data_IF_238255917178
#
_entry.id   IF_238255917178
#
_cell.length_a   1.000
_cell.length_b   1.000
_cell.length_c   1.000
_cell.angle_alpha   90.00
_cell.angle_beta   90.00
_cell.angle_gamma   90.00
#
_symmetry.space_group_name_H-M   'P 1'
#
loop_
_entity.id
_entity.type
_entity.pdbx_description
1 polymer ?
#
# COMPACT_ATOMS: atom_id res chain seq x y z
N UNK A 1 -10.24 28.05 82.73
CA UNK A 1 -10.71 27.92 80.98
C UNK A 1 -9.48 28.23 80.22
N UNK A 2 -8.62 27.75 80.07
CA UNK A 2 -7.47 27.70 79.51
C UNK A 2 -6.55 26.52 78.76
N UNK A 3 -6.91 25.33 78.96
CA UNK A 3 -6.62 23.84 78.10
C UNK A 3 -6.97 23.97 77.36
N UNK A 4 -7.91 24.26 76.74
CA UNK A 4 -8.36 24.21 75.28
C UNK A 4 -7.66 25.38 73.96
N UNK A 5 -7.05 26.23 74.10
CA UNK A 5 -6.61 27.09 73.57
C UNK A 5 -4.88 26.49 73.13
N UNK A 6 -4.44 25.91 73.51
CA UNK A 6 -3.18 24.83 73.40
C UNK A 6 -3.54 23.95 72.43
N UNK A 7 -4.61 22.68 72.19
CA UNK A 7 -4.84 22.05 71.55
C UNK A 7 -4.41 22.12 70.44
N UNK A 8 -5.48 23.64 70.12
CA UNK A 8 -6.19 24.03 68.83
C UNK A 8 -5.03 24.47 68.09
N UNK A 9 -4.12 25.44 68.35
CA UNK A 9 -3.06 25.69 68.35
C UNK A 9 -1.78 24.57 67.80
N UNK A 10 -1.50 23.16 67.87
CA UNK A 10 -1.67 22.54 67.63
C UNK A 10 -2.15 21.80 66.64
N UNK A 11 -3.26 21.87 66.33
CA UNK A 11 -3.59 21.26 64.87
C UNK A 11 -3.47 21.98 63.90
N UNK A 12 -3.54 23.32 64.65
CA UNK A 12 -2.96 24.44 62.90
C UNK A 12 -1.95 24.56 62.47
N UNK A 13 -0.87 23.79 63.15
CA UNK A 13 0.30 23.62 63.13
C UNK A 13 0.70 22.62 62.31
N UNK A 14 -0.65 21.22 62.55
CA UNK A 14 0.19 20.37 61.42
C UNK A 14 -1.09 20.23 60.15
N UNK A 15 -1.98 21.33 60.25
CA UNK A 15 -2.61 20.99 58.69
C UNK A 15 -1.79 22.06 57.83
N UNK A 16 -0.46 22.88 58.47
CA UNK A 16 -0.05 23.58 57.67
C UNK A 16 2.11 22.70 57.39
N UNK A 17 1.70 21.17 57.52
CA UNK A 17 2.78 20.47 57.13
C UNK A 17 2.14 19.48 56.41
N UNK A 18 1.54 19.75 55.21
CA UNK A 18 1.21 18.71 54.12
C UNK A 18 1.00 19.62 52.76
N UNK A 19 1.72 20.83 52.51
CA UNK A 19 1.90 20.67 51.08
C UNK A 19 3.17 20.58 51.03
N UNK A 20 3.81 19.43 51.26
CA UNK A 20 5.14 19.15 50.55
C UNK A 20 4.91 19.72 49.18
N UNK A 21 5.82 20.39 48.48
CA UNK A 21 5.73 21.07 47.28
C UNK A 21 5.38 20.00 45.92
N UNK A 22 4.37 20.63 45.35
CA UNK A 22 3.24 20.12 44.43
C UNK A 22 4.91 20.27 43.10
N UNK A 23 5.77 19.51 43.08
CA UNK A 23 7.15 19.03 42.16
C UNK A 23 7.23 17.43 41.86
N UNK A 24 6.12 17.32 41.21
CA UNK A 24 6.20 15.76 40.98
C UNK A 24 6.01 14.71 39.65
N UNK A 25 4.95 15.86 38.78
CA UNK A 25 4.62 15.03 37.68
C UNK A 25 5.11 16.41 36.81
N UNK A 26 5.81 15.55 35.48
CA UNK A 26 6.40 16.34 34.26
C UNK A 26 4.70 17.12 33.50
N UNK A 27 5.36 18.40 32.80
CA UNK A 27 4.41 19.00 31.50
C UNK A 27 3.59 17.77 31.15
N UNK A 28 2.42 17.52 30.45
CA UNK A 28 1.51 17.35 29.91
C UNK A 28 2.24 17.27 28.36
N UNK A 29 2.21 15.96 27.61
CA UNK A 29 2.94 16.22 26.38
C UNK A 29 1.98 17.22 25.15
N UNK A 30 3.02 18.33 24.64
CA UNK A 30 2.24 19.40 23.53
C UNK A 30 1.51 19.03 22.71
N UNK A 31 0.23 19.69 22.59
CA UNK A 31 -0.92 19.57 21.59
C UNK A 31 -0.06 18.98 20.12
N UNK A 32 0.71 20.10 19.99
CA UNK A 32 1.21 19.97 17.99
C UNK A 32 2.20 18.56 18.42
N UNK A 33 2.73 17.54 19.39
CA UNK A 33 3.17 16.50 18.98
C UNK A 33 2.34 15.88 19.35
N UNK A 34 1.20 15.95 19.66
CA UNK A 34 -0.17 14.86 19.75
C UNK A 34 -0.77 14.87 18.92
N UNK A 35 -0.86 16.00 17.98
CA UNK A 35 -1.87 15.95 16.50
C UNK A 35 -0.65 15.19 15.53
N UNK A 36 0.65 15.39 15.90
CA UNK A 36 1.29 14.83 14.65
C UNK A 36 0.90 13.12 14.89
N UNK A 37 1.79 13.10 16.06
CA UNK A 37 1.22 11.25 16.76
C UNK A 37 -0.31 10.80 16.00
N UNK A 38 -1.45 11.26 16.46
CA UNK A 38 -2.84 11.08 15.77
C UNK A 38 -2.75 11.60 13.97
N UNK A 39 -1.76 12.22 13.76
CA UNK A 39 -2.07 12.34 12.02
C UNK A 39 -1.48 11.37 11.53
N UNK A 40 -0.21 10.85 12.14
CA UNK A 40 0.59 9.26 11.77
C UNK A 40 -0.10 8.37 11.71
N UNK A 41 -0.99 8.31 12.71
CA UNK A 41 -1.44 6.83 13.27
C UNK A 41 -2.75 7.01 11.87
N UNK A 42 -3.46 8.25 11.97
CA UNK A 42 -4.60 7.85 11.00
C UNK A 42 -4.35 7.70 9.54
N UNK A 43 -3.00 7.74 9.06
CA UNK A 43 -2.59 7.35 7.96
C UNK A 43 -2.10 6.06 7.88
N UNK A 44 -1.41 5.87 8.86
CA UNK A 44 -0.72 4.36 9.09
C UNK A 44 -2.03 3.15 9.37
N UNK A 45 -3.62 3.59 9.69
CA UNK A 45 -4.50 3.08 9.78
C UNK A 45 -5.29 2.36 8.00
N UNK A 46 -4.95 3.25 7.11
CA UNK A 46 -4.88 2.99 5.84
C UNK A 46 -4.15 2.24 4.99
N UNK A 47 -2.58 1.75 5.33
CA UNK A 47 -1.98 1.47 4.92
C UNK A 47 -2.46 -0.37 4.13
N UNK A 48 -3.06 -1.22 5.14
CA UNK A 48 -3.60 -2.53 4.64
C UNK A 48 -4.00 -2.36 3.67
N UNK A 49 -5.37 -1.19 3.55
CA UNK A 49 -6.54 -1.24 3.12
C UNK A 49 -5.70 -0.66 1.26
N UNK A 50 -4.86 0.49 1.14
CA UNK A 50 -4.20 0.96 0.27
C UNK A 50 -3.33 -0.75 -0.05
N UNK A 51 -2.79 -0.81 0.32
CA UNK A 51 -1.79 -2.37 -0.05
C UNK A 51 -3.11 -3.34 -0.64
N UNK A 52 -4.28 -3.71 -0.26
CA UNK A 52 -4.98 -4.23 -0.77
C UNK A 52 -5.70 -4.08 -2.07
N UNK A 53 -5.78 -2.66 -2.16
CA UNK A 53 -6.39 -1.76 -3.39
C UNK A 53 -5.65 -2.18 -4.66
N UNK A 54 -4.18 -2.19 -4.41
CA UNK A 54 -3.19 -2.16 -5.18
C UNK A 54 -2.95 -3.33 -5.45
N UNK A 55 -2.63 -4.15 -4.98
CA UNK A 55 -2.85 -6.08 -5.08
C UNK A 55 -4.11 -5.99 -5.97
N UNK A 56 -5.06 -5.72 -5.93
CA UNK A 56 -6.40 -6.21 -6.28
C UNK A 56 -6.35 -5.59 -7.71
N UNK A 57 -5.95 -4.61 -7.94
CA UNK A 57 -5.88 -3.55 -9.37
C UNK A 57 -4.90 -4.62 -10.24
N UNK A 58 -3.40 -4.65 -9.52
CA UNK A 58 -2.54 -5.55 -10.18
C UNK A 58 -3.06 -7.21 -10.69
N UNK A 59 -3.79 -7.64 -9.74
CA UNK A 59 -4.74 -8.60 -9.93
C UNK A 59 -5.32 -8.78 -11.31
N UNK A 60 -6.73 -7.80 -10.82
CA UNK A 60 -7.46 -7.25 -12.16
C UNK A 60 -7.00 -6.69 -13.76
N UNK A 61 -5.72 -6.07 -13.54
CA UNK A 61 -5.09 -6.07 -14.89
C UNK A 61 -4.47 -7.19 -14.92
N UNK A 62 -3.86 -7.84 -14.62
CA UNK A 62 -3.15 -8.96 -15.48
C UNK A 62 -4.19 -10.18 -15.51
N UNK A 63 -5.89 -10.11 -15.02
CA UNK A 63 -6.79 -11.16 -15.43
C UNK A 63 -6.98 -10.31 -16.62
N UNK A 64 -7.24 -9.07 -17.14
CA UNK A 64 -7.53 -8.38 -18.18
C UNK A 64 -6.76 -8.73 -19.15
N UNK A 65 -5.01 -8.51 -18.87
CA UNK A 65 -4.00 -8.88 -20.07
C UNK A 65 -4.02 -10.27 -20.34
N UNK A 66 -4.77 -11.40 -19.64
CA UNK A 66 -4.76 -12.95 -20.12
C UNK A 66 -6.45 -12.80 -20.83
N UNK A 67 -6.97 -11.87 -20.38
CA UNK A 67 -8.68 -12.07 -21.40
C UNK A 67 -8.16 -12.12 -22.76
N UNK A 68 -7.43 -11.13 -23.15
CA UNK A 68 -7.09 -10.20 -24.32
C UNK A 68 -5.88 -11.16 -25.02
N UNK A 69 -5.00 -11.95 -24.27
CA UNK A 69 -4.21 -12.84 -24.96
C UNK A 69 -5.48 -13.79 -25.29
N UNK A 70 -6.19 -14.54 -24.78
CA UNK A 70 -7.35 -15.53 -24.91
C UNK A 70 -8.09 -15.61 -25.81
N UNK A 71 -8.58 -14.30 -26.30
CA UNK A 71 -9.08 -13.90 -27.15
C UNK A 71 -8.30 -13.77 -28.81
N UNK A 72 -7.06 -13.00 -28.64
CA UNK A 72 -6.40 -12.90 -29.67
C UNK A 72 -6.19 -14.80 -30.06
N UNK A 73 -5.54 -15.72 -29.35
CA UNK A 73 -5.41 -16.88 -29.80
C UNK A 73 -6.37 -17.74 -30.35
N UNK A 74 -7.90 -17.82 -29.56
CA UNK A 74 -9.23 -18.11 -30.04
C UNK A 74 -9.28 -17.69 -31.22
N UNK A 75 -9.04 -16.33 -31.81
CA UNK A 75 -9.54 -15.40 -33.35
C UNK A 75 -8.56 -15.94 -33.93
N UNK A 76 -7.65 -16.09 -34.25
CA UNK A 76 -6.38 -16.95 -34.72
C UNK A 76 -6.54 -18.41 -35.02
N UNK A 77 -6.87 -19.50 -33.83
CA UNK A 77 -7.13 -20.71 -33.92
C UNK A 77 -8.85 -20.58 -34.78
N UNK A 78 -9.85 -19.97 -34.50
CA UNK A 78 -11.42 -20.01 -35.77
C UNK A 78 -10.96 -19.39 -36.99
N UNK A 79 -9.72 -18.78 -37.05
CA UNK A 79 -9.86 -17.90 -38.51
C UNK A 79 -8.55 -18.31 -39.18
N UNK A 80 -7.79 -19.68 -38.78
CA UNK A 80 -6.32 -19.79 -39.47
C UNK A 80 -6.22 -20.34 -40.63
N UNK A 81 -7.33 -20.14 -41.52
CA UNK A 81 -7.16 -20.66 -42.89
C UNK A 81 -7.44 -19.18 -43.70
N UNK A 82 -8.22 -18.67 -42.79
CA UNK A 82 -8.92 -17.08 -43.61
C UNK A 82 -8.51 -15.65 -43.46
N UNK A 83 -7.33 -15.98 -42.67
CA UNK A 83 -6.48 -14.88 -42.09
C UNK A 83 -6.08 -14.26 -40.89
N UNK A 84 -6.71 -15.19 -40.36
CA UNK A 84 -6.17 -14.89 -38.36
C UNK A 84 -4.60 -14.95 -38.47
N UNK A 85 -3.83 -15.64 -38.87
CA UNK A 85 -2.42 -15.68 -38.64
C UNK A 85 -1.85 -14.42 -38.70
N UNK A 86 -2.45 -13.06 -38.99
CA UNK A 86 -2.06 -12.05 -39.67
C UNK A 86 -1.80 -11.39 -37.67
N UNK A 87 -2.62 -11.52 -36.63
CA UNK A 87 -2.43 -11.32 -35.08
C UNK A 87 -1.79 -12.10 -34.81
N UNK A 88 -0.69 -12.92 -35.06
CA UNK A 88 0.34 -13.58 -34.50
C UNK A 88 1.30 -12.48 -34.28
N UNK A 89 1.93 -11.51 -34.69
CA UNK A 89 2.87 -10.43 -34.07
C UNK A 89 1.88 -9.70 -32.83
N UNK A 90 0.83 -9.08 -33.10
CA UNK A 90 0.08 -8.90 -31.88
C UNK A 90 0.07 -9.70 -30.32
N UNK A 91 -0.10 -11.26 -30.62
CA UNK A 91 -0.17 -12.04 -29.56
C UNK A 91 1.44 -11.99 -29.04
N UNK A 92 2.47 -12.08 -29.77
CA UNK A 92 3.66 -12.07 -29.61
C UNK A 92 4.16 -10.82 -28.72
N UNK A 93 3.68 -9.64 -28.91
CA UNK A 93 3.72 -8.43 -28.27
C UNK A 93 3.09 -8.86 -27.27
N UNK A 94 1.67 -9.63 -26.80
CA UNK A 94 0.98 -9.99 -25.60
C UNK A 94 1.56 -10.59 -24.54
N UNK A 95 2.86 -11.77 -25.66
CA UNK A 95 3.40 -12.27 -24.68
C UNK A 95 4.37 -12.05 -23.79
N UNK A 96 5.36 -11.07 -24.84
CA UNK A 96 6.00 -9.93 -24.31
C UNK A 96 6.07 -9.26 -23.10
N UNK A 97 5.23 -8.71 -23.28
CA UNK A 97 4.13 -8.13 -22.15
C UNK A 97 3.91 -8.55 -20.62
N UNK A 98 3.21 -9.81 -20.98
CA UNK A 98 2.77 -10.78 -20.04
C UNK A 98 4.03 -11.04 -19.24
N UNK A 99 5.15 -11.26 -19.86
CA UNK A 99 6.49 -11.54 -19.44
C UNK A 99 6.88 -10.02 -18.44
N UNK A 100 6.64 -9.02 -18.76
CA UNK A 100 7.05 -7.99 -17.89
C UNK A 100 5.61 -7.74 -16.95
N UNK A 101 5.13 -8.43 -17.02
CA UNK A 101 3.62 -8.71 -15.63
C UNK A 101 4.54 -9.37 -14.77
N UNK A 102 5.40 -9.98 -14.75
CA UNK A 102 5.72 -10.80 -13.70
C UNK A 102 6.22 -10.11 -12.19
N UNK A 103 5.45 -9.23 -12.17
CA UNK A 103 5.59 -8.41 -10.54
C UNK A 103 4.72 -8.94 -9.62
N UNK A 104 3.58 -9.50 -10.03
CA UNK A 104 3.16 -10.40 -8.98
C UNK A 104 3.55 -11.87 -8.78
N UNK A 105 5.08 -11.65 -8.12
CA UNK A 105 5.90 -12.75 -7.93
C UNK A 105 5.62 -12.70 -6.53
N UNK A 106 5.65 -13.82 -5.96
CA UNK A 106 5.59 -13.95 -4.40
C UNK A 106 6.21 -13.22 -3.55
N UNK A 107 7.23 -12.96 -4.18
CA UNK A 107 8.22 -12.19 -3.31
C UNK A 107 7.68 -10.48 -2.97
N UNK A 108 7.11 -9.96 -4.32
CA UNK A 108 6.38 -8.93 -4.24
C UNK A 108 5.36 -8.68 -3.34
N UNK A 109 4.10 -9.69 -3.66
CA UNK A 109 3.05 -10.01 -2.60
C UNK A 109 3.68 -9.74 -0.79
N UNK A 110 4.64 -10.90 -0.43
CA UNK A 110 5.58 -10.79 0.67
C UNK A 110 5.88 -9.38 1.06
N UNK A 111 6.55 -8.75 0.08
CA UNK A 111 7.09 -7.67 0.51
C UNK A 111 6.02 -6.40 0.84
N UNK A 112 4.72 -6.30 0.22
CA UNK A 112 3.70 -5.40 0.34
C UNK A 112 2.71 -5.93 1.61
N UNK A 113 2.75 -6.98 1.60
CA UNK A 113 2.24 -7.48 3.31
C UNK A 113 3.09 -7.36 4.49
N UNK A 114 4.30 -7.68 4.27
CA UNK A 114 5.07 -6.51 5.54
C UNK A 114 4.78 -5.21 5.96
N UNK A 115 4.58 -4.85 4.38
CA UNK A 115 4.31 -3.24 4.73
C UNK A 115 3.14 -2.67 5.62
N UNK A 116 2.66 -3.53 4.78
CA UNK A 116 0.97 -3.26 5.84
C UNK A 116 1.18 -3.88 7.38
N UNK A 117 2.14 -4.75 7.23
CA UNK A 117 2.08 -5.34 9.05
C UNK A 117 3.07 -4.84 9.69
N UNK A 118 4.29 -3.74 8.95
CA UNK A 118 4.94 -2.71 9.81
C UNK A 118 4.44 -1.69 10.14
N UNK A 119 2.78 -1.10 9.31
CA UNK A 119 2.36 0.03 9.18
C UNK A 119 1.45 -0.22 10.53
N UNK A 120 1.00 -1.39 10.43
CA UNK A 120 -0.16 -2.08 11.61
C UNK A 120 1.20 -2.09 13.34
N UNK A 121 1.77 -2.53 13.09
CA UNK A 121 2.51 -2.70 14.50
C UNK A 121 3.00 -1.00 15.10
N UNK A 122 3.32 0.01 13.96
CA UNK A 122 3.47 0.91 13.89
C UNK A 122 2.40 2.30 14.84
N UNK A 123 1.36 1.65 13.82
CA UNK A 123 -0.20 2.33 14.12
C UNK A 123 -0.15 1.74 15.75
N UNK A 124 -0.40 0.25 16.00
CA UNK A 124 -0.49 0.14 17.42
C UNK A 124 0.19 0.20 18.23
N UNK A 125 1.25 0.49 18.31
CA UNK A 125 2.82 1.23 19.43
C UNK A 125 2.32 2.19 19.71
N UNK A 126 1.68 3.32 18.47
CA UNK A 126 1.29 4.70 18.73
C UNK A 126 -0.14 5.18 19.28
N UNK A 127 -0.70 4.21 18.82
CA UNK A 127 -2.85 4.38 19.54
C UNK A 127 -2.46 4.03 20.87
N UNK A 128 -1.74 2.69 21.74
CA UNK A 128 -1.33 2.25 22.57
C UNK A 128 -0.87 3.06 23.19
N UNK A 129 -0.02 4.00 23.58
CA UNK A 129 0.23 4.95 24.31
C UNK A 129 -0.38 6.18 24.29
N UNK A 130 -1.36 6.24 22.86
CA UNK A 130 -2.22 7.53 23.12
C UNK A 130 -3.33 7.41 23.85
N UNK A 131 -3.87 6.29 23.56
CA UNK A 131 -4.90 5.63 24.41
C UNK A 131 -4.01 5.58 25.78
N UNK A 132 -3.12 5.14 26.58
CA UNK A 132 -3.04 4.75 27.90
C UNK A 132 -2.65 6.42 28.06
N UNK A 133 -2.12 7.10 27.59
CA UNK A 133 -1.94 8.47 28.16
C UNK A 133 -3.84 9.64 28.18
N UNK A 134 -4.45 8.95 27.13
CA UNK A 134 -5.90 10.02 27.57
C UNK A 134 -6.90 9.22 28.42
N UNK A 135 -6.44 8.18 29.17
CA UNK A 135 -7.26 7.72 30.55
C UNK A 135 -6.66 7.63 31.41
N UNK A 136 -5.23 8.08 31.76
CA UNK A 136 -4.76 8.85 32.75
C UNK A 136 -5.12 10.03 32.92
N UNK A 137 -6.12 10.51 33.49
CA UNK A 137 -6.48 11.63 33.68
C UNK A 137 -7.09 11.96 35.49
N UNK A 138 -7.02 13.03 35.77
CA UNK A 138 -8.20 13.73 37.35
C UNK A 138 -9.16 13.87 36.55
N UNK A 139 -10.51 13.18 37.29
CA UNK A 139 -11.62 13.56 36.54
C UNK A 139 -12.32 14.47 37.47
N UNK A 140 -11.59 15.14 38.56
CA UNK A 140 -11.94 16.41 39.29
C UNK A 140 -11.97 17.59 38.52
N UNK A 141 -11.52 17.53 37.36
CA UNK A 141 -11.47 19.40 37.08
C UNK A 141 -10.05 19.78 37.60
N UNK A 142 -9.28 19.25 37.44
CA UNK A 142 -7.62 19.64 37.64
C UNK A 142 -6.93 20.00 36.77
N UNK A 143 -7.14 19.79 35.39
CA UNK A 143 -7.02 19.35 34.59
C UNK A 143 -5.28 18.36 34.62
N UNK A 144 -5.19 17.72 35.56
CA UNK A 144 -4.26 16.82 35.60
C UNK A 144 -4.15 15.51 34.68
N UNK A 145 -3.78 15.42 33.78
CA UNK A 145 -3.61 14.87 32.50
C UNK A 145 -1.87 14.64 31.44
N UNK A 146 -2.12 13.78 30.60
CA UNK A 146 -0.80 13.26 29.95
C UNK A 146 -0.64 14.19 28.63
N UNK A 147 -2.00 14.30 28.10
CA UNK A 147 -1.64 15.06 26.57
C UNK A 147 -2.33 16.54 26.60
N UNK A 148 -1.67 17.22 26.08
CA UNK A 148 -2.90 19.00 26.37
C UNK A 148 -3.64 18.49 25.01
N UNK A 149 -4.61 19.44 25.48
CA UNK A 149 -5.93 19.61 24.64
C UNK A 149 -6.00 20.90 23.84
N UNK A 150 -7.39 21.40 23.77
CA UNK A 150 -7.05 22.59 22.65
C UNK A 150 -6.88 23.62 23.18
N UNK A 151 -6.45 23.51 24.28
CA UNK A 151 -5.35 25.16 25.06
C UNK A 151 -4.36 24.64 25.66
N UNK A 152 -3.48 25.61 26.35
CA UNK A 152 -2.49 25.54 27.08
C UNK A 152 -3.07 24.83 28.79
N UNK A 153 -4.16 25.12 28.97
CA UNK A 153 -5.22 24.96 30.41
C UNK A 153 -5.61 23.45 30.35
N UNK A 154 -6.00 22.98 29.07
CA UNK A 154 -6.58 22.04 28.94
C UNK A 154 -6.16 20.77 28.45
N UNK A 155 -6.87 19.53 29.20
CA UNK A 155 -5.92 18.25 29.09
C UNK A 155 -6.93 17.05 27.87
N UNK A 156 -6.54 16.61 27.35
CA UNK A 156 -7.41 15.26 27.05
C UNK A 156 -7.98 13.98 27.98
N UNK A 157 -9.18 13.89 27.95
CA UNK A 157 -9.75 13.67 29.18
C UNK A 157 -10.45 12.27 28.51
N UNK A 158 -9.74 11.23 27.84
CA UNK A 158 -10.51 10.58 27.13
C UNK A 158 -10.32 10.31 25.79
N UNK A 159 -10.87 9.00 25.13
CA UNK A 159 -10.35 8.75 23.57
C UNK A 159 -10.79 9.87 22.55
N UNK A 160 -12.02 9.66 23.55
CA UNK A 160 -13.26 10.31 22.55
C UNK A 160 -13.02 12.29 22.50
N UNK A 161 -11.94 12.59 23.03
CA UNK A 161 -11.31 13.52 23.01
C UNK A 161 -9.98 13.54 21.78
N UNK A 162 -9.87 12.34 21.64
CA UNK A 162 -8.74 12.50 20.54
C UNK A 162 -9.24 12.67 19.15
N UNK A 163 -10.22 13.02 18.71
CA UNK A 163 -10.68 13.05 17.08
C UNK A 163 -10.38 11.76 16.84
N UNK A 164 -9.71 12.52 15.23
CA UNK A 164 -9.01 11.48 14.09
C UNK A 164 -7.49 11.04 14.57
N UNK A 165 -7.81 9.75 15.21
CA UNK A 165 -6.21 9.37 15.33
C UNK A 165 -5.88 8.00 15.49
N UNK A 166 -6.75 7.24 14.19
CA UNK A 166 -6.33 6.21 14.18
C UNK A 166 -6.70 4.89 15.12
N UNK A 167 -7.54 5.21 16.12
CA UNK A 167 -7.60 4.52 17.33
C UNK A 167 -8.55 2.88 17.19
N UNK A 168 -9.03 3.46 15.61
CA UNK A 168 -10.08 2.51 15.36
C UNK A 168 -9.68 1.33 14.44
N UNK A 169 -10.10 -0.29 14.89
CA UNK A 169 -9.83 -1.26 13.56
C UNK A 169 -10.74 -0.57 12.44
N UNK A 170 -9.84 -0.49 11.33
CA UNK A 170 -10.24 0.18 10.01
C UNK A 170 -10.56 -1.69 9.52
N UNK A 171 -11.47 -2.43 9.14
CA UNK A 171 -11.75 -3.06 8.12
C UNK A 171 -11.22 -2.94 6.99
N UNK A 172 -10.43 -3.93 6.08
CA UNK A 172 -9.34 -3.39 5.05
C UNK A 172 -10.68 -3.77 4.09
N UNK A 173 -10.24 -2.58 2.94
CA UNK A 173 -11.16 -2.81 1.80
C UNK A 173 -10.27 -2.50 0.50
N UNK A 174 -10.38 -2.68 -0.69
CA UNK A 174 -9.83 -2.85 -1.89
C UNK A 174 -10.36 -1.14 -2.78
N UNK A 175 -10.70 -0.14 -1.76
CA UNK A 175 -11.05 0.88 -2.96
C UNK A 175 -10.20 2.40 -2.08
N UNK A 176 -9.48 1.77 -1.14
CA UNK A 176 -8.69 2.92 -1.13
C UNK A 176 -7.86 3.68 -2.01
N UNK A 177 -7.99 5.55 -2.27
CA UNK A 177 -6.82 6.19 -3.77
C UNK A 177 -6.36 7.17 -2.57
N UNK A 178 -5.71 6.91 -1.51
CA UNK A 178 -5.04 7.71 -0.94
C UNK A 178 -3.99 7.58 -0.68
N UNK A 179 -2.78 8.46 -0.91
CA UNK A 179 -1.38 8.41 -1.08
C UNK A 179 -1.00 9.04 0.42
N UNK A 180 -0.03 8.00 0.86
CA UNK A 180 0.20 8.18 2.26
C UNK A 180 1.63 9.20 2.35
N UNK A 181 1.02 10.43 3.26
CA UNK A 181 1.96 11.90 3.11
C UNK A 181 2.57 11.90 4.25
N UNK A 182 2.35 11.34 5.62
CA UNK A 182 3.07 11.62 6.60
C UNK A 182 4.51 10.42 6.12
N UNK A 183 4.35 9.42 5.81
CA UNK A 183 5.80 8.99 5.23
C UNK A 183 5.93 9.30 4.07
N UNK A 184 7.34 9.87 3.85
CA UNK A 184 8.08 10.04 2.31
C UNK A 184 9.14 9.20 2.11
N UNK A 185 9.78 9.51 1.11
CA UNK A 185 11.07 8.56 0.24
C UNK A 185 12.21 9.28 1.69
N UNK A 186 12.28 10.45 1.90
CA UNK A 186 12.83 10.58 2.94
C UNK A 186 12.94 10.45 4.60
N UNK A 187 11.79 10.46 4.81
CA UNK A 187 11.29 9.76 6.38
C UNK A 187 9.79 10.70 6.81
N UNK A 188 10.04 10.49 8.13
CA UNK A 188 8.75 11.64 8.41
C UNK A 188 8.85 13.38 8.67
N UNK A 189 8.60 13.85 7.65
CA UNK A 189 9.35 15.00 7.41
C UNK A 189 8.38 16.51 8.43
N UNK A 190 6.88 15.37 8.99
CA UNK A 190 5.95 16.71 9.89
C UNK A 190 6.00 15.67 10.84
N UNK A 191 7.24 14.77 11.43
CA UNK A 191 7.18 14.86 12.99
C UNK A 191 8.61 15.56 13.54
N UNK A 192 7.91 16.42 14.38
CA UNK A 192 9.05 17.93 14.92
C UNK A 192 10.10 16.83 15.74
N UNK A 193 11.40 17.51 15.88
CA UNK A 193 12.35 16.77 16.49
C UNK A 193 12.57 17.87 18.06
N UNK A 194 11.34 18.45 18.61
CA UNK A 194 11.04 19.23 19.51
C UNK A 194 9.59 19.05 20.05
N UNK A 195 9.56 19.26 21.53
CA UNK A 195 8.25 19.48 22.09
C UNK A 195 7.88 20.83 21.76
N UNK A 196 6.69 20.61 21.00
CA UNK A 196 5.61 21.97 20.87
C UNK A 196 5.70 22.81 21.84
N UNK A 197 5.26 24.24 21.86
CA UNK A 197 4.81 25.34 22.43
C UNK A 197 3.78 25.21 23.31
N UNK A 198 2.75 24.67 22.80
CA UNK A 198 1.37 24.54 23.21
C UNK A 198 1.25 23.38 24.38
N UNK A 199 1.52 23.56 25.67
CA UNK A 199 1.33 22.68 26.57
C UNK A 199 0.45 22.90 28.06
N UNK A 200 0.12 22.43 28.58
CA UNK A 200 -0.24 22.28 30.17
C UNK A 200 0.80 21.72 30.74
N UNK A 201 1.37 23.21 31.80
CA UNK A 201 2.72 23.18 32.26
C UNK A 201 2.50 21.84 33.89
N UNK A 202 3.47 21.39 34.31
CA UNK A 202 3.59 20.36 35.37
C UNK A 202 2.85 20.59 36.51
N UNK A 203 2.74 22.16 36.98
CA UNK A 203 2.24 22.36 38.08
C UNK A 203 0.45 22.37 38.06
N UNK A 204 -0.05 21.65 36.76
CA UNK A 204 -1.26 21.73 36.75
C UNK A 204 -1.68 20.62 35.74
N UNK A 205 -0.68 20.06 34.77
CA UNK A 205 -0.47 18.39 34.16
C UNK A 205 -0.62 17.24 34.89
N UNK A 206 0.63 17.73 36.24
CA UNK A 206 1.09 16.38 37.21
C UNK A 206 0.94 14.92 36.29
N UNK A 207 1.61 15.21 35.07
CA UNK A 207 2.21 14.33 34.48
C UNK A 207 3.21 12.89 34.73
N UNK A 208 2.29 11.91 35.79
CA UNK A 208 3.27 11.12 36.34
C UNK A 208 4.41 10.33 35.78
N UNK A 209 3.77 10.20 34.52
CA UNK A 209 4.94 9.04 33.55
C UNK A 209 6.08 10.23 33.00
N UNK A 210 5.64 11.32 32.89
CA UNK A 210 6.71 11.81 32.57
C UNK A 210 7.42 13.05 33.71
N UNK A 211 7.14 12.72 34.58
CA UNK A 211 7.55 13.13 36.25
C UNK A 211 9.48 12.58 36.55
N UNK A 212 9.56 13.33 37.30
CA UNK A 212 11.25 12.55 37.83
C UNK A 212 10.61 11.91 39.13
N UNK A 213 11.65 11.97 40.14
CA UNK A 213 11.91 10.60 40.81
C UNK A 213 10.89 10.98 42.49
N UNK A 214 10.68 12.22 42.22
CA UNK A 214 9.90 13.01 44.07
C UNK A 214 8.68 13.28 43.96
N UNK A 215 7.79 12.84 44.86
CA UNK A 215 6.33 12.72 44.71
C UNK A 215 5.58 12.41 43.65
N UNK A 216 4.37 11.57 44.03
CA UNK A 216 3.58 11.04 42.98
C UNK A 216 3.90 10.80 41.32
N UNK A 217 4.97 10.36 41.50
CA UNK A 217 6.02 9.66 40.00
C UNK A 217 5.36 8.40 40.20
N UNK A 218 4.98 7.61 39.09
CA UNK A 218 4.66 6.52 38.48
C UNK A 218 5.51 5.38 38.63
N UNK A 219 7.03 5.78 39.35
CA UNK A 219 8.25 4.98 39.50
C UNK A 219 8.60 5.28 40.90
N UNK A 220 8.55 3.89 41.92
CA UNK A 220 8.88 3.98 43.19
C UNK A 220 10.34 4.78 43.05
N UNK A 221 11.39 4.12 42.06
CA UNK A 221 12.98 4.19 42.35
C UNK A 221 13.51 5.44 40.94
N UNK A 222 14.40 5.93 41.28
CA UNK A 222 14.74 6.59 39.20
C UNK A 222 15.21 5.37 38.58
N UNK A 223 14.39 5.38 37.30
CA UNK A 223 14.25 5.00 36.20
C UNK A 223 16.07 4.50 35.80
N UNK A 224 16.77 3.33 35.45
CA UNK A 224 18.26 3.13 35.74
C UNK A 224 18.33 4.13 34.06
N UNK A 225 17.47 3.73 32.94
CA UNK A 225 17.47 4.67 31.77
C UNK A 225 16.28 5.80 31.34
N UNK A 226 16.59 6.55 30.31
CA UNK A 226 15.49 7.02 29.71
C UNK A 226 14.01 6.20 29.27
N UNK A 227 13.05 6.61 29.76
CA UNK A 227 11.80 6.00 29.79
C UNK A 227 11.01 6.24 27.80
N UNK A 228 11.06 5.68 26.80
CA UNK A 228 10.42 5.84 26.00
C UNK A 228 8.93 5.29 25.90
N UNK A 229 8.68 6.58 24.77
CA UNK A 229 7.05 6.30 24.64
C UNK A 229 6.48 6.43 23.19
N UNK A 230 5.44 6.42 22.42
CA UNK A 230 5.18 6.61 21.31
C UNK A 230 6.32 6.02 19.93
N UNK A 231 6.13 4.31 20.37
CA UNK A 231 7.38 3.43 19.87
C UNK A 231 8.51 4.00 19.59
N UNK A 232 8.87 4.89 21.26
CA UNK A 232 10.55 5.77 20.63
C UNK A 232 10.73 6.73 20.38
N UNK A 233 9.29 7.49 19.52
CA UNK A 233 9.64 8.72 19.31
C UNK A 233 10.46 9.49 19.91
N UNK A 234 9.81 9.63 21.27
CA UNK A 234 9.93 11.02 22.43
C UNK A 234 10.55 9.43 23.14
N UNK A 235 11.41 10.75 24.70
CA UNK A 235 11.98 9.99 25.54
C UNK A 235 12.18 11.03 26.54
N UNK A 236 11.97 10.42 28.28
CA UNK A 236 11.23 11.60 29.01
C UNK A 236 13.10 11.05 29.87
N UNK A 237 14.12 11.94 30.19
CA UNK A 237 15.20 11.47 31.09
C UNK A 237 15.11 11.06 31.94
N UNK A 238 16.24 10.10 32.57
CA UNK A 238 16.07 9.60 33.76
C UNK A 238 16.04 10.77 35.12
N UNK A 239 15.13 10.69 36.08
CA UNK A 239 15.15 11.58 37.14
C UNK A 239 14.36 12.68 36.72
N UNK A 240 14.48 13.41 35.86
CA UNK A 240 14.24 14.75 35.09
C UNK A 240 12.88 14.36 34.53
N UNK A 241 12.10 15.59 34.19
CA UNK A 241 11.19 15.67 33.51
C UNK A 241 11.26 16.24 31.60
N UNK A 242 12.19 16.51 31.79
CA UNK A 242 12.91 16.71 30.10
C UNK A 242 12.83 15.84 29.04
N UNK A 243 11.72 16.16 27.92
CA UNK A 243 11.25 15.34 26.94
C UNK A 243 12.47 15.43 26.27
N UNK A 244 12.86 14.29 24.95
CA UNK A 244 13.53 14.60 23.89
C UNK A 244 12.89 13.91 23.01
N UNK A 245 12.76 14.23 21.55
CA UNK A 245 12.03 13.55 20.38
C UNK A 245 13.21 13.31 19.59
N UNK A 246 13.10 12.21 18.84
CA UNK A 246 14.21 11.44 17.96
C UNK A 246 13.87 12.07 16.71
N UNK A 247 14.54 12.54 16.02
CA UNK A 247 14.63 13.56 14.26
C UNK A 247 14.33 12.23 13.59
N UNK A 248 13.02 12.15 12.96
CA UNK A 248 12.61 10.96 12.35
C UNK A 248 12.21 11.66 10.76
N UNK A 249 12.87 13.19 10.42
CA UNK A 249 12.44 13.43 8.89
C UNK A 249 13.45 13.08 8.17
N UNK A 250 14.45 12.74 8.39
CA UNK A 250 15.65 11.73 7.07
C UNK A 250 16.12 10.22 7.64
N UNK A 251 15.54 9.36 7.07
CA UNK A 251 15.58 8.18 7.23
C UNK A 251 16.92 7.32 6.38
N UNK A 252 17.29 8.42 5.53
CA UNK A 252 17.65 7.75 4.60
C UNK A 252 19.14 7.23 4.68
N UNK A 253 19.83 5.87 3.71
CA UNK A 253 21.40 5.62 3.73
C UNK A 253 21.34 5.00 5.59
N UNK A 254 22.66 5.97 6.05
CA UNK A 254 22.73 5.31 7.56
C UNK A 254 22.54 6.08 8.46
N UNK A 255 21.51 6.87 8.26
CA UNK A 255 20.71 7.69 9.18
C UNK A 255 19.40 7.02 10.37
N UNK A 256 19.99 5.24 9.35
CA UNK A 256 18.59 4.52 10.67
C UNK A 256 19.18 4.00 11.63
N UNK A 257 20.49 3.79 11.87
CA UNK A 257 21.21 3.20 12.72
C UNK A 257 20.95 3.34 14.41
N UNK A 258 20.72 4.01 14.77
CA UNK A 258 20.05 5.10 15.98
C UNK A 258 18.83 5.11 16.34
N UNK A 259 17.91 4.76 14.96
CA UNK A 259 16.35 5.43 15.20
C UNK A 259 15.92 4.21 15.92
N UNK A 260 14.55 4.73 16.18
CA UNK A 260 13.48 3.52 16.85
C UNK A 260 13.07 2.52 15.34
N UNK A 261 13.55 1.40 15.84
CA UNK A 261 13.81 -0.26 14.50
C UNK A 261 11.86 0.16 14.34
N UNK A 262 10.71 0.35 14.75
CA UNK A 262 9.39 0.03 14.42
C UNK A 262 9.55 1.12 13.40
N UNK A 263 9.99 2.42 13.71
CA UNK A 263 9.54 3.43 12.70
C UNK A 263 10.55 3.07 11.53
N UNK A 264 11.97 2.70 11.42
CA UNK A 264 12.48 2.52 10.11
C UNK A 264 12.49 1.01 10.09
N UNK A 265 11.39 0.06 10.03
CA UNK A 265 10.81 -1.23 9.52
C UNK A 265 10.01 -0.30 8.51
N UNK A 266 8.77 -0.03 9.23
CA UNK A 266 8.04 0.65 7.78
C UNK A 266 8.32 1.65 6.92
N UNK A 267 9.22 2.59 7.48
CA UNK A 267 9.97 3.35 6.52
C UNK A 267 10.18 2.89 5.45
N UNK A 268 11.28 1.27 5.99
CA UNK A 268 11.99 0.45 5.08
C UNK A 268 10.81 -0.42 4.00
N UNK A 269 9.82 -0.50 5.24
CA UNK A 269 9.01 -1.85 3.67
C UNK A 269 8.27 -1.05 2.92
N UNK A 270 7.83 0.70 3.35
CA UNK A 270 6.82 1.26 2.33
C UNK A 270 7.63 1.49 1.28
N UNK A 271 9.09 2.39 1.70
CA UNK A 271 9.56 2.44 0.61
C UNK A 271 10.47 1.76 -0.56
N UNK A 272 10.36 0.15 0.29
CA UNK A 272 10.43 -1.04 -0.97
C UNK A 272 10.54 -0.61 -2.05
N UNK A 273 11.51 -0.33 -3.32
CA UNK A 273 11.20 0.01 -4.71
C UNK A 273 10.62 -1.60 -5.57
N UNK A 274 9.63 -2.28 -5.07
CA UNK A 274 8.89 -3.25 -5.05
C UNK A 274 7.52 -3.03 -5.21
N UNK A 275 7.07 -2.30 -3.58
CA UNK A 275 6.11 -1.56 -2.56
C UNK A 275 5.88 -0.43 -3.88
N UNK A 276 6.97 0.17 -4.15
CA UNK A 276 6.44 1.58 -4.01
C UNK A 276 6.23 1.38 -5.95
N UNK A 277 6.68 0.49 -6.68
CA UNK A 277 5.99 -0.03 -8.06
C UNK A 277 4.86 -0.45 -8.22
N UNK A 278 4.58 -1.33 -6.77
CA UNK A 278 2.87 -1.47 -6.90
C UNK A 278 1.98 -0.30 -6.40
N UNK A 279 2.55 0.61 -5.77
CA UNK A 279 1.65 2.03 -5.51
C UNK A 279 1.80 2.51 -6.97
N UNK A 280 2.81 2.69 -7.18
CA UNK A 280 2.07 3.75 -8.90
C UNK A 280 1.68 2.72 -9.98
N UNK A 281 1.14 1.62 -10.12
CA UNK A 281 0.75 1.03 -10.70
C UNK A 281 -0.60 1.23 -11.75
N UNK A 282 -0.62 1.35 -12.54
CA UNK A 282 -1.67 1.51 -13.46
C UNK A 282 -2.50 0.52 -14.07
N UNK A 283 -4.19 0.82 -14.72
CA UNK A 283 -4.85 -0.21 -14.90
C UNK A 283 -4.06 -0.95 -16.31
N UNK A 284 -4.67 -2.27 -16.63
CA UNK A 284 -4.14 -2.95 -17.70
C UNK A 284 -4.71 -1.93 -19.08
N UNK A 285 -3.77 -1.57 -20.03
CA UNK A 285 -4.48 -0.60 -21.34
C UNK A 285 -3.86 -2.18 -22.27
N UNK A 286 -4.70 -1.88 -23.00
CA UNK A 286 -4.64 -3.03 -24.81
C UNK A 286 -3.11 -1.90 -25.26
N UNK A 287 -2.48 -3.25 -25.72
CA UNK A 287 -1.19 -2.74 -26.66
C UNK A 287 -1.41 -1.96 -27.25
N UNK A 288 -0.89 -0.69 -27.69
CA UNK A 288 -0.57 0.07 -29.00
C UNK A 288 0.25 -0.38 -30.23
N UNK A 289 0.20 0.39 -30.96
CA UNK A 289 0.88 -0.44 -32.27
C UNK A 289 2.28 0.29 -31.78
N UNK A 290 2.63 1.39 -31.71
CA UNK A 290 3.94 1.39 -30.81
C UNK A 290 4.85 0.48 -30.14
N UNK A 291 4.03 0.09 -28.61
CA UNK A 291 4.15 -1.49 -28.26
C UNK A 291 4.48 -2.78 -29.41
N UNK A 292 3.43 -3.00 -30.04
CA UNK A 292 3.72 -3.77 -30.84
C UNK A 292 5.00 -4.17 -31.69
N UNK A 293 4.94 -2.49 -32.46
CA UNK A 293 6.57 -2.77 -33.30
C UNK A 293 7.61 -2.33 -32.39
N UNK A 294 7.94 -2.47 -31.29
CA UNK A 294 9.01 -2.45 -30.09
C UNK A 294 8.83 -3.85 -29.83
N UNK A 295 8.12 -4.80 -29.83
CA UNK A 295 8.16 -6.19 -29.34
C UNK A 295 9.00 -7.33 -29.76
N UNK A 296 9.62 -7.63 -29.36
CA UNK A 296 10.84 -8.52 -30.16
C UNK A 296 10.25 -10.10 -30.71
N UNK A 297 9.23 -10.08 -29.87
CA UNK A 297 8.69 -11.26 -29.87
C UNK A 297 7.36 -11.26 -30.88
N UNK A 298 6.94 -9.68 -31.55
CA UNK A 298 6.35 -9.70 -32.25
C UNK A 298 6.51 -9.75 -33.70
N UNK A 299 8.00 -8.82 -33.90
CA UNK A 299 8.56 -9.09 -34.76
C UNK A 299 9.23 -10.26 -35.43
N UNK A 300 9.82 -11.36 -34.54
CA UNK A 300 9.96 -12.51 -34.77
C UNK A 300 9.19 -13.43 -35.47
N UNK A 301 7.89 -13.33 -35.01
CA UNK A 301 6.29 -14.05 -35.25
C UNK A 301 6.40 -13.49 -36.92
N UNK A 302 6.61 -11.90 -36.69
CA UNK A 302 6.14 -11.61 -38.26
C UNK A 302 6.91 -12.12 -39.23
N UNK A 303 8.55 -12.18 -38.88
CA UNK A 303 9.21 -12.43 -39.69
C UNK A 303 9.05 -14.34 -40.34
N UNK A 304 8.53 -14.99 -39.00
CA UNK A 304 8.85 -16.38 -39.58
C UNK A 304 7.39 -16.90 -40.22
N UNK A 305 6.45 -16.34 -39.56
CA UNK A 305 5.45 -16.63 -39.90
C UNK A 305 4.11 -15.93 -41.25
N UNK A 306 4.52 -14.56 -41.42
CA UNK A 306 3.73 -13.84 -41.96
C UNK A 306 4.66 -13.41 -43.43
N UNK A 307 5.93 -13.24 -43.02
CA UNK A 307 7.25 -13.38 -44.28
C UNK A 307 7.40 -15.03 -44.53
N UNK A 308 7.04 -15.71 -44.28
CA UNK A 308 7.56 -17.33 -44.20
C UNK A 308 8.78 -17.32 -44.61
N UNK A 309 9.73 -16.72 -43.93
CA UNK A 309 11.23 -16.64 -43.53
C UNK A 309 11.68 -17.67 -43.08
N UNK A 310 11.84 -19.18 -43.14
CA UNK A 310 12.68 -20.01 -42.39
C UNK A 310 14.05 -19.62 -41.91
N UNK A 311 14.59 -18.44 -42.00
CA UNK A 311 15.95 -18.04 -41.56
C UNK A 311 15.76 -17.45 -39.81
N UNK A 312 17.00 -18.14 -39.35
CA UNK A 312 17.07 -17.25 -37.46
C UNK A 312 16.71 -15.89 -37.49
N UNK A 313 15.68 -15.45 -36.95
CA UNK A 313 15.33 -13.88 -36.49
C UNK A 313 16.17 -13.07 -35.93
N UNK A 314 17.28 -12.04 -36.11
CA UNK A 314 17.77 -11.45 -35.80
C UNK A 314 17.64 -10.15 -35.56
N UNK A 315 16.85 -9.63 -34.40
CA UNK A 315 16.73 -8.30 -34.15
C UNK A 315 17.20 -7.01 -33.99
N UNK A 316 18.43 -7.55 -34.09
CA UNK A 316 19.80 -6.50 -34.15
C UNK A 316 19.88 -5.99 -36.03
N UNK A 317 19.70 -6.54 -37.17
CA UNK A 317 19.40 -6.87 -37.98
C UNK A 317 18.14 -6.46 -38.94
N UNK A 318 17.33 -7.00 -38.65
CA UNK A 318 15.80 -6.82 -39.04
C UNK A 318 14.99 -6.48 -38.32
N UNK A 319 15.19 -5.76 -37.11
CA UNK A 319 14.03 -5.41 -36.50
C UNK A 319 13.58 -4.07 -36.45
N UNK A 320 14.45 -3.14 -37.66
CA UNK A 320 14.07 -2.05 -37.48
C UNK A 320 12.68 -2.16 -38.90
N UNK A 321 13.03 -2.68 -39.89
CA UNK A 321 12.67 -3.24 -41.33
C UNK A 321 10.77 -3.87 -40.72
N UNK A 322 11.04 -4.69 -39.95
CA UNK A 322 10.22 -5.92 -39.57
C UNK A 322 9.41 -4.57 -38.71
N UNK A 323 9.35 -3.91 -38.28
CA UNK A 323 8.81 -2.85 -37.38
C UNK A 323 8.35 -1.71 -38.40
N UNK A 324 8.56 -1.33 -39.68
CA UNK A 324 7.65 -0.64 -40.77
C UNK A 324 7.12 -1.44 -41.01
N UNK A 325 7.01 -2.77 -41.52
CA UNK A 325 5.74 -3.75 -42.19
C UNK A 325 5.25 -4.00 -41.15
N UNK A 326 4.95 -4.09 -39.91
CA UNK A 326 4.24 -4.13 -38.91
C UNK A 326 2.88 -3.24 -38.91
N UNK A 327 3.63 -1.63 -38.99
CA UNK A 327 2.66 -0.17 -39.68
C UNK A 327 2.34 -0.62 -40.59
N UNK A 328 2.78 -0.91 -41.65
CA UNK A 328 1.74 -1.08 -43.08
C UNK A 328 0.68 -2.37 -42.78
N UNK A 329 0.96 -3.16 -42.22
CA UNK A 329 0.30 -4.35 -42.14
C UNK A 329 -1.02 -3.71 -40.98
N UNK A 330 -1.25 -3.36 -40.04
CA UNK A 330 -1.77 -3.14 -39.22
C UNK A 330 -2.50 -1.49 -39.55
N UNK A 331 -1.63 -0.60 -40.23
CA UNK A 331 -2.01 0.80 -40.55
C UNK A 331 -1.83 1.71 -39.46
N UNK A 332 -1.88 2.71 -40.35
CA UNK A 332 -1.58 3.95 -38.87
C UNK A 332 -2.04 3.70 -37.51
N UNK A 333 -2.01 4.31 -36.46
CA UNK A 333 -1.87 4.51 -35.56
C UNK A 333 -3.73 4.49 -35.21
N UNK A 334 -4.23 5.60 -36.36
CA UNK A 334 -5.51 5.62 -36.04
C UNK A 334 -6.35 4.61 -36.24
N UNK A 335 -6.18 4.05 -37.03
CA UNK A 335 -6.56 2.60 -37.28
C UNK A 335 -6.47 1.56 -36.95
N UNK A 336 -5.14 1.31 -35.98
CA UNK A 336 -4.83 0.40 -36.19
C UNK A 336 -5.99 -0.58 -34.95
N UNK A 337 -6.73 -0.12 -34.14
CA UNK A 337 -7.94 -0.58 -33.23
C UNK A 337 -8.67 -1.39 -34.14
N UNK A 338 -9.46 -0.82 -35.10
CA UNK A 338 -9.79 -1.21 -36.55
C UNK A 338 -9.47 -2.78 -36.94
N UNK A 339 -8.13 -2.58 -37.06
CA UNK A 339 -7.79 -3.29 -37.64
C UNK A 339 -7.14 -4.55 -36.97
N UNK A 340 -6.73 -4.41 -35.79
CA UNK A 340 -6.60 -6.00 -34.73
C UNK A 340 -7.98 -6.17 -34.01
N UNK A 341 -8.08 -5.13 -32.87
CA UNK A 341 -8.51 -5.71 -31.67
C UNK A 341 -10.19 -5.42 -31.72
N UNK A 342 -10.61 -4.86 -32.83
CA UNK A 342 -12.03 -4.65 -33.03
C UNK A 342 -12.61 -6.15 -33.75
N UNK A 343 -11.71 -6.78 -34.83
CA UNK A 343 -11.76 -7.96 -35.18
C UNK A 343 -11.63 -9.26 -34.65
N UNK A 344 -11.04 -9.04 -33.59
CA UNK A 344 -10.97 -9.77 -32.48
C UNK A 344 -12.35 -10.05 -31.36
N UNK A 345 -12.27 -8.65 -31.16
CA UNK A 345 -13.50 -8.79 -30.09
C UNK A 345 -15.01 -9.02 -30.85
N UNK A 346 -14.84 -8.40 -31.73
CA UNK A 346 -16.43 -8.69 -32.50
C UNK A 346 -16.74 -10.16 -32.85
N UNK A 347 -15.58 -10.58 -33.03
CA UNK A 347 -15.49 -12.31 -33.40
C UNK A 347 -17.14 -13.19 -32.74
N UNK A 348 -17.76 -13.44 -33.80
CA UNK A 348 -19.04 -14.38 -33.50
C UNK A 348 -18.32 -15.78 -32.80
N UNK A 349 -18.56 -16.19 -31.17
CA UNK A 349 -18.44 -17.28 -31.11
C UNK A 349 -19.93 -18.44 -31.23
N UNK A 350 -19.91 -19.21 -31.52
CA UNK A 350 -21.31 -19.86 -31.20
C UNK A 350 -21.32 -20.80 -29.99
N UNK A 351 -22.81 -21.04 -29.40
CA UNK A 351 -23.07 -21.65 -28.08
C UNK A 351 -22.03 -23.21 -28.12
N UNK A 352 -21.51 -24.16 -29.26
CA UNK A 352 -21.65 -24.93 -29.21
C UNK A 352 -19.88 -25.43 -29.12
N UNK A 353 -19.32 -23.82 -29.24
CA UNK A 353 -17.86 -24.22 -29.11
C UNK A 353 -17.46 -23.75 -27.32
N UNK A 354 -18.97 -23.38 -26.85
CA UNK A 354 -19.00 -22.80 -25.47
C UNK A 354 -19.49 -23.65 -24.17
N UNK A 355 -19.76 -24.79 -24.92
CA UNK A 355 -20.15 -26.14 -24.04
C UNK A 355 -21.84 -25.67 -23.83
N UNK A 356 -22.76 -25.01 -24.55
CA UNK A 356 -23.82 -24.44 -24.37
C UNK A 356 -25.11 -24.80 -25.65
N UNK A 357 -25.71 -25.64 -25.36
CA UNK A 357 -26.78 -25.82 -26.57
C UNK A 357 -27.12 -24.27 -27.11
N UNK A 358 -28.23 -24.66 -28.07
CA UNK A 358 -28.57 -23.55 -29.43
C UNK A 358 -27.95 -23.06 -29.64
N UNK A 359 -28.55 -22.59 -31.35
CA UNK A 359 -27.18 -21.58 -32.08
C UNK A 359 -26.90 -20.16 -31.78
N UNK A 360 -27.38 -19.78 -30.74
CA UNK A 360 -26.78 -18.49 -30.36
C UNK A 360 -25.85 -18.28 -30.72
N UNK A 361 -25.21 -16.68 -31.25
CA UNK A 361 -23.59 -15.88 -31.04
C UNK A 361 -23.65 -15.11 -30.37
N UNK A 362 -22.18 -15.32 -29.54
CA UNK A 362 -21.99 -13.96 -28.54
C UNK A 362 -20.58 -13.75 -28.66
N UNK A 363 -20.39 -12.22 -28.68
CA UNK A 363 -19.45 -11.76 -29.32
C UNK A 363 -17.92 -12.09 -28.19
N UNK A 364 -16.92 -12.21 -28.46
CA UNK A 364 -15.82 -12.30 -27.82
C UNK A 364 -15.66 -11.06 -26.81
N UNK A 365 -15.93 -10.32 -26.98
CA UNK A 365 -15.61 -8.93 -26.00
C UNK A 365 -16.98 -9.11 -25.06
N UNK A 366 -17.98 -9.61 -25.14
CA UNK A 366 -19.47 -10.18 -23.97
C UNK A 366 -18.11 -11.52 -23.04
N UNK A 367 -17.71 -12.30 -23.71
CA UNK A 367 -17.18 -13.29 -22.81
C UNK A 367 -16.00 -13.32 -21.99
N UNK A 368 -16.08 -12.47 -21.10
CA UNK A 368 -14.99 -12.21 -19.43
C UNK A 368 -14.61 -13.69 -18.33
N UNK A 369 -15.31 -14.93 -18.67
CA UNK A 369 -14.90 -15.79 -17.94
C UNK A 369 -13.41 -16.24 -18.56
N UNK A 370 -12.53 -16.40 -17.43
CA UNK A 370 -11.28 -17.24 -17.95
C UNK A 370 -11.58 -18.68 -18.53
N UNK A 371 -11.93 -19.54 -17.73
CA UNK A 371 -12.49 -20.86 -17.94
C UNK A 371 -13.40 -21.10 -19.28
N UNK A 372 -14.22 -20.16 -19.42
CA UNK A 372 -15.18 -20.31 -20.77
C UNK A 372 -13.97 -19.85 -21.68
N UNK A 373 -13.46 -19.02 -21.83
CA UNK A 373 -12.02 -18.52 -22.91
C UNK A 373 -11.39 -19.81 -23.58
N UNK A 374 -10.81 -20.68 -22.09
CA UNK A 374 -10.28 -21.83 -22.08
C UNK A 374 -10.86 -22.72 -23.10
N UNK A 375 -12.23 -22.98 -22.54
CA UNK A 375 -13.08 -24.30 -23.39
C UNK A 375 -13.36 -23.73 -24.67
N UNK A 376 -13.31 -22.45 -25.55
CA UNK A 376 -13.63 -22.44 -26.54
C UNK A 376 -12.14 -22.53 -27.53
N UNK A 377 -11.26 -21.80 -26.62
CA UNK A 377 -9.65 -22.03 -27.36
C UNK A 377 -9.37 -23.72 -27.54
N UNK A 378 -9.76 -24.56 -26.19
CA UNK A 378 -9.80 -25.98 -26.92
C UNK A 378 -10.47 -26.96 -28.09
N UNK A 379 -11.64 -25.99 -28.11
CA UNK A 379 -12.80 -26.37 -28.97
C UNK A 379 -12.25 -26.24 -30.32
N UNK A 380 -11.56 -24.73 -30.67
CA UNK A 380 -10.80 -24.24 -32.04
C UNK A 380 -9.85 -25.10 -32.46
N UNK A 381 -8.94 -25.36 -31.08
CA UNK A 381 -7.54 -26.00 -31.44
C UNK A 381 -8.23 -27.76 -31.96
N UNK A 382 -8.92 -28.01 -31.32
CA UNK A 382 -9.24 -29.19 -31.36
C UNK A 382 -9.65 -29.73 -32.53
N UNK A 383 -10.89 -28.67 -33.67
CA UNK A 383 -11.08 -28.52 -34.68
C UNK A 383 -10.10 -28.49 -35.93
N UNK A 384 -9.34 -27.49 -35.56
CA UNK A 384 -7.64 -27.47 -36.62
C UNK A 384 -6.91 -28.99 -36.71
N UNK A 385 -6.92 -29.45 -35.46
CA UNK A 385 -6.08 -30.65 -35.38
C UNK A 385 -6.87 -31.75 -36.14
N UNK A 386 -8.28 -31.92 -35.71
CA UNK A 386 -9.06 -32.78 -36.96
C UNK A 386 -8.39 -32.43 -38.42
N UNK A 387 -8.96 -31.20 -38.61
CA UNK A 387 -8.74 -30.90 -39.65
C UNK A 387 -7.52 -31.06 -40.61
N UNK A 388 -6.26 -30.85 -40.24
CA UNK A 388 -5.50 -31.39 -40.42
C UNK A 388 -5.17 -32.81 -40.96
N UNK A 389 -5.46 -33.55 -39.69
CA UNK A 389 -5.67 -35.15 -39.47
C UNK A 389 -5.90 -35.61 -40.97
N UNK A 390 -7.44 -35.01 -41.24
CA UNK A 390 -8.28 -35.42 -42.55
C UNK A 390 -7.37 -34.73 -43.97
N UNK A 391 -6.71 -33.48 -43.99
CA UNK A 391 -6.02 -33.23 -44.80
C UNK A 391 -4.85 -34.16 -44.97
N UNK A 392 -4.15 -34.83 -44.06
CA UNK A 392 -2.80 -35.66 -44.51
C UNK A 392 -3.50 -37.01 -44.68
N UNK A 393 -4.60 -37.32 -44.42
CA UNK A 393 -5.25 -38.42 -44.77
C UNK A 393 -5.73 -38.56 -46.45
N UNK A 394 -5.75 -37.41 -46.85
CA UNK A 394 -6.52 -37.54 -48.21
C UNK A 394 -5.09 -37.13 -49.25
N UNK A 395 -4.39 -36.64 -48.93
CA UNK A 395 -2.70 -36.34 -49.30
C UNK A 395 -1.63 -37.67 -49.17
N UNK A 396 -2.11 -38.78 -48.72
CA UNK A 396 -1.87 -40.12 -48.25
C UNK A 396 -2.46 -41.09 -49.64
N UNK A 397 -3.52 -41.15 -49.93
CA UNK A 397 -4.23 -41.91 -50.78
C UNK A 397 -3.48 -41.32 -52.35
#
# INVERSE_FOLDING_TARGET
MTANLTLLKAFLALTLIAKSAISAGGDALAQENTQQLCTLSEELSLAPSLVATVVDRKRTAAEEARRNLLRTQIYISNNAQTGGLEMLPLLGAQIDQSNKHTDLRSNVIAKATNAAATAARLNGTVTEFLTIATNAYEGDGNNDGYLTGDSDSDVIAGTAQLRRCGLDHKQTTTNVNTELKETTKKGFEKLQQTEGSMKVGHSTANCNLFGGQTGNANVEAQPATNQKFAAGYFSVAAGTDAKTFVDLRDLTSSKKTVKPQVFVDWYSAYNDPAVQALLTTNPYSRLTLAEVKESPMARRLYHQFIKQNDNDFDNSKNGEAIAALLETAYGPAPNYETKTWDKILQEKIPNAARGKSGAELTQLAQISDLGELNEILGFYTGQYIVALSQKLKNAQK
#
